data_IF_823994222863
#
_entry.id   IF_823994222863
#
_cell.length_a   1.000
_cell.length_b   1.000
_cell.length_c   1.000
_cell.angle_alpha   90.00
_cell.angle_beta   90.00
_cell.angle_gamma   90.00
#
_symmetry.space_group_name_H-M   'P 1'
#
loop_
_entity.id
_entity.type
_entity.pdbx_description
1 polymer ?
#
# COMPACT_ATOMS: atom_id res chain seq x y z
N UNK A 1 -8.10 -19.22 -6.72
CA UNK A 1 -6.80 -18.90 -7.68
C UNK A 1 -6.37 -18.71 -5.72
N UNK A 2 -4.81 -19.17 -5.50
CA UNK A 2 -4.13 -19.16 -4.43
C UNK A 2 -3.52 -17.72 -4.09
N UNK A 3 -2.91 -17.30 -2.95
CA UNK A 3 -2.42 -15.79 -3.11
C UNK A 3 -0.86 -16.10 -3.79
N UNK A 4 -0.45 -17.19 -3.83
CA UNK A 4 1.01 -17.37 -4.42
C UNK A 4 0.39 -17.58 -6.10
N UNK A 5 -0.40 -17.98 -6.66
CA UNK A 5 -0.88 -17.86 -8.23
C UNK A 5 -1.09 -16.55 -8.35
N UNK A 6 -1.40 -15.56 -7.45
CA UNK A 6 -1.92 -14.13 -7.71
C UNK A 6 -1.06 -13.31 -8.24
N UNK A 7 0.08 -13.82 -7.49
CA UNK A 7 1.66 -12.28 -7.39
C UNK A 7 2.45 -13.44 -7.50
N UNK A 8 2.99 -13.19 -9.23
CA UNK A 8 4.22 -14.08 -9.41
C UNK A 8 5.41 -12.92 -9.01
N UNK A 9 6.78 -13.46 -9.05
CA UNK A 9 8.03 -12.97 -8.53
C UNK A 9 8.07 -12.17 -9.63
N UNK A 10 8.13 -10.64 -8.96
CA UNK A 10 8.60 -9.52 -9.58
C UNK A 10 7.07 -9.01 -9.70
N UNK A 11 6.30 -9.21 -9.46
CA UNK A 11 4.94 -8.68 -9.53
C UNK A 11 3.89 -8.90 -8.00
N UNK A 12 3.78 -7.90 -6.90
CA UNK A 12 3.42 -7.12 -5.91
C UNK A 12 2.30 -7.18 -6.28
N UNK A 13 1.53 -6.49 -5.08
CA UNK A 13 0.41 -6.09 -4.85
C UNK A 13 0.24 -4.62 -5.60
N UNK A 14 -0.46 -3.77 -5.55
CA UNK A 14 -0.64 -2.53 -5.91
C UNK A 14 0.34 -1.45 -7.01
N UNK A 15 0.87 -2.70 -7.74
CA UNK A 15 2.01 -2.36 -9.03
C UNK A 15 1.42 -1.68 -10.26
N UNK A 16 0.31 -2.47 -10.42
CA UNK A 16 -0.60 -2.29 -11.88
C UNK A 16 -0.85 -0.99 -12.19
N UNK A 17 -0.97 -0.68 -13.36
CA UNK A 17 -1.20 0.86 -14.33
C UNK A 17 -2.81 0.46 -14.93
N UNK A 18 -3.88 0.45 -14.37
CA UNK A 18 -4.75 0.26 -15.04
C UNK A 18 -5.66 1.55 -15.64
N UNK A 19 -5.33 2.65 -14.98
CA UNK A 19 -5.62 4.37 -15.13
C UNK A 19 -4.64 4.97 -16.02
N UNK A 20 -5.29 5.71 -16.73
CA UNK A 20 -4.63 6.56 -17.29
C UNK A 20 -5.32 7.79 -16.37
N UNK A 21 -4.31 8.12 -15.40
CA UNK A 21 -4.53 9.58 -14.39
C UNK A 21 -4.55 10.46 -15.18
N UNK A 22 -4.93 10.58 -16.39
CA UNK A 22 -4.95 12.18 -16.52
C UNK A 22 -5.18 13.37 -16.50
N UNK A 23 -4.39 13.63 -15.96
CA UNK A 23 -4.06 14.89 -14.65
C UNK A 23 -4.38 16.27 -14.98
N UNK A 24 -4.57 15.95 -16.87
CA UNK A 24 -4.91 17.44 -17.10
C UNK A 24 -6.17 18.11 -17.18
N UNK A 25 -7.10 16.84 -16.93
CA UNK A 25 -8.34 17.21 -16.42
C UNK A 25 -8.73 17.54 -14.90
N UNK A 26 -7.77 17.72 -14.34
CA UNK A 26 -8.37 17.67 -12.73
C UNK A 26 -8.66 19.24 -12.68
N UNK A 27 -8.11 20.08 -13.37
CA UNK A 27 -8.33 21.17 -13.30
C UNK A 27 -9.50 22.02 -14.13
N UNK A 28 -10.32 21.16 -14.54
CA UNK A 28 -11.63 21.56 -15.55
C UNK A 28 -12.79 20.93 -14.08
N UNK A 29 -13.44 21.88 -13.51
CA UNK A 29 -14.37 21.52 -12.21
C UNK A 29 -15.78 20.80 -13.78
N UNK A 30 -16.70 21.89 -14.35
CA UNK A 30 -17.20 21.52 -15.38
C UNK A 30 -17.16 20.34 -15.74
N UNK A 31 -16.17 19.89 -16.31
CA UNK A 31 -15.71 18.66 -17.13
C UNK A 31 -15.96 17.64 -16.44
N UNK A 32 -15.14 17.49 -15.17
CA UNK A 32 -15.20 16.36 -13.45
C UNK A 32 -16.74 16.25 -13.20
N UNK A 33 -18.06 17.34 -13.11
CA UNK A 33 -19.02 17.26 -13.12
C UNK A 33 -19.81 16.61 -14.02
N UNK A 34 -19.44 16.98 -15.03
CA UNK A 34 -20.41 16.28 -16.09
C UNK A 34 -19.94 14.86 -16.66
N UNK A 35 -18.58 14.41 -16.25
CA UNK A 35 -17.97 13.13 -16.09
C UNK A 35 -19.00 12.32 -15.13
N UNK A 36 -18.79 12.72 -13.62
CA UNK A 36 -19.71 12.41 -12.47
C UNK A 36 -20.76 11.31 -12.82
N UNK A 37 -21.58 12.49 -13.99
CA UNK A 37 -22.92 11.63 -14.02
C UNK A 37 -23.23 10.88 -15.11
N UNK A 38 -21.84 10.50 -15.40
CA UNK A 38 -22.28 9.53 -16.69
C UNK A 38 -22.46 8.20 -15.99
N UNK A 39 -23.12 7.40 -16.73
CA UNK A 39 -24.01 6.17 -16.06
C UNK A 39 -22.64 5.35 -16.26
N UNK A 40 -21.56 5.49 -17.13
CA UNK A 40 -20.39 5.15 -17.03
C UNK A 40 -19.62 4.97 -15.78
N UNK A 41 -19.30 5.65 -15.30
CA UNK A 41 -18.53 6.39 -14.27
C UNK A 41 -19.07 5.74 -12.77
N UNK A 42 -17.49 5.29 -12.51
CA UNK A 42 -17.31 4.14 -11.35
C UNK A 42 -16.60 4.50 -10.30
N UNK A 43 -16.68 4.47 -8.74
CA UNK A 43 -16.40 4.79 -7.87
C UNK A 43 -15.71 3.32 -6.76
N UNK A 44 -14.72 3.82 -6.23
CA UNK A 44 -14.38 3.51 -4.82
C UNK A 44 -14.64 3.53 -3.78
N UNK A 45 -15.73 3.38 -3.08
CA UNK A 45 -16.33 4.05 -1.36
C UNK A 45 -15.53 2.89 -0.34
N UNK A 46 -14.32 3.77 0.34
CA UNK A 46 -13.50 3.52 1.23
C UNK A 46 -13.94 4.02 2.70
N UNK A 47 -13.98 3.48 3.62
CA UNK A 47 -13.71 4.01 4.75
C UNK A 47 -12.74 3.30 5.82
N UNK A 48 -11.69 4.12 5.94
CA UNK A 48 -10.34 3.52 6.92
C UNK A 48 -9.84 2.35 5.90
N UNK A 49 -9.65 1.35 6.82
CA UNK A 49 -8.60 0.78 5.76
C UNK A 49 -9.64 -0.74 4.78
N UNK A 50 -11.09 -0.23 5.02
CA UNK A 50 -12.16 -1.12 4.19
C UNK A 50 -12.85 -0.61 3.22
N UNK A 51 -13.08 -1.29 2.05
CA UNK A 51 -14.14 -0.87 0.88
C UNK A 51 -15.25 -1.22 1.10
N UNK A 52 -16.82 -0.71 1.10
CA UNK A 52 -17.58 -1.03 0.54
C UNK A 52 -17.83 -1.91 -0.45
N UNK A 53 -18.10 -3.48 -0.44
CA UNK A 53 -18.13 -3.74 -1.83
C UNK A 53 -19.84 -4.64 -1.69
N UNK A 54 -20.03 -4.98 -3.04
CA UNK A 54 -21.32 -5.23 -3.41
C UNK A 54 -20.94 -6.90 -3.19
N UNK A 55 -22.41 -8.01 -2.62
CA UNK A 55 -22.00 -8.84 -2.83
C UNK A 55 -22.89 -9.71 -3.81
N UNK A 56 -22.51 -10.65 -5.13
CA UNK A 56 -23.15 -10.49 -6.29
C UNK A 56 -22.77 -12.15 -5.77
N UNK A 57 -23.53 -12.70 -5.40
CA UNK A 57 -23.52 -14.53 -5.08
C UNK A 57 -22.25 -14.34 -3.98
N UNK A 58 -21.48 -15.72 -4.39
CA UNK A 58 -19.97 -15.83 -4.12
C UNK A 58 -18.96 -15.26 -4.37
N UNK A 59 -19.18 -14.19 -5.01
CA UNK A 59 -18.42 -13.01 -5.61
C UNK A 59 -18.67 -11.58 -5.15
N UNK A 60 -17.49 -10.95 -4.79
CA UNK A 60 -17.55 -9.10 -4.32
C UNK A 60 -17.31 -8.34 -5.45
N UNK A 61 -17.88 -7.59 -5.22
CA UNK A 61 -17.56 -5.84 -6.35
C UNK A 61 -17.09 -4.88 -5.59
N UNK A 62 -15.94 -4.21 -5.78
CA UNK A 62 -15.68 -2.73 -5.04
C UNK A 62 -15.86 -1.89 -5.97
N UNK A 63 -16.14 -2.03 -7.43
CA UNK A 63 -16.29 -1.15 -8.63
C UNK A 63 -17.92 -0.97 -8.63
N UNK A 64 -18.31 0.21 -7.83
CA UNK A 64 -19.55 0.83 -7.56
C UNK A 64 -20.31 1.73 -8.38
N UNK A 65 -21.58 1.99 -8.89
CA UNK A 65 -21.86 3.15 -10.12
C UNK A 65 -22.13 4.07 -8.90
N UNK A 66 -21.86 5.40 -9.56
CA UNK A 66 -21.82 6.81 -8.52
C UNK A 66 -23.23 6.74 -7.70
N UNK A 67 -24.29 6.40 -8.37
CA UNK A 67 -25.80 6.46 -7.85
C UNK A 67 -25.55 5.05 -6.69
N UNK A 68 -25.49 4.25 -7.15
CA UNK A 68 -25.18 2.94 -6.28
C UNK A 68 -24.50 3.60 -4.97
N UNK A 69 -23.23 4.12 -5.10
CA UNK A 69 -22.44 4.55 -3.97
C UNK A 69 -23.01 5.53 -3.14
N UNK A 70 -24.12 6.60 -3.91
CA UNK A 70 -24.76 7.41 -3.31
C UNK A 70 -25.88 7.18 -2.04
N UNK A 71 -26.63 6.10 -2.72
CA UNK A 71 -27.43 5.11 -2.04
C UNK A 71 -26.80 4.44 -0.83
N UNK A 72 -26.23 4.11 -0.94
CA UNK A 72 -25.15 3.19 0.07
C UNK A 72 -24.14 4.47 1.09
N UNK A 73 -24.79 5.79 0.70
CA UNK A 73 -24.49 6.51 2.12
C UNK A 73 -22.94 7.77 1.30
N UNK A 74 -22.69 7.08 0.39
CA UNK A 74 -21.24 7.80 0.03
C UNK A 74 -21.18 9.09 -0.10
N UNK A 75 -19.97 9.54 0.39
CA UNK A 75 -20.12 11.48 0.60
C UNK A 75 -19.63 12.18 -1.12
N UNK A 76 -20.94 12.74 -1.18
CA UNK A 76 -20.61 13.01 -2.68
C UNK A 76 -19.61 13.82 -3.01
N UNK A 77 -18.53 14.19 -2.29
CA UNK A 77 -16.90 14.37 -2.57
C UNK A 77 -16.18 13.60 -3.18
N UNK A 78 -16.39 13.72 -4.36
CA UNK A 78 -15.59 12.42 -5.18
C UNK A 78 -14.34 13.05 -5.83
N UNK A 79 -13.02 12.42 -5.76
CA UNK A 79 -11.96 12.38 -5.67
C UNK A 79 -11.75 11.61 -7.32
N UNK A 80 -11.59 12.34 -8.64
CA UNK A 80 -10.81 12.06 -9.65
C UNK A 80 -9.57 11.15 -9.42
N UNK A 81 -9.95 9.67 -9.68
CA UNK A 81 -8.67 8.89 -10.04
C UNK A 81 -7.34 8.77 -11.09
N UNK A 82 -8.72 9.02 -11.88
CA UNK A 82 -8.59 8.42 -13.82
C UNK A 82 -9.52 8.18 -14.79
N UNK A 83 -9.63 7.61 -15.95
CA UNK A 83 -9.92 7.19 -16.79
C UNK A 83 -9.42 5.97 -16.73
N UNK A 84 -10.32 4.95 -16.90
CA UNK A 84 -10.41 3.47 -17.62
C UNK A 84 -11.23 3.15 -18.72
N UNK A 85 -10.86 2.76 -19.65
CA UNK A 85 -11.47 2.78 -21.10
C UNK A 85 -12.50 3.43 -21.36
N UNK A 86 -12.23 5.13 -21.15
CA UNK A 86 -12.99 5.95 -21.37
C UNK A 86 -13.66 6.67 -20.08
N UNK A 87 -14.14 5.62 -19.38
CA UNK A 87 -15.20 6.07 -18.07
C UNK A 87 -14.25 6.79 -16.61
N UNK A 88 -14.50 7.85 -16.21
CA UNK A 88 -14.43 8.16 -15.03
C UNK A 88 -14.65 7.30 -14.03
N UNK A 89 -13.27 7.42 -13.22
CA UNK A 89 -13.13 6.20 -12.31
C UNK A 89 -12.69 7.28 -11.07
N UNK A 90 -13.38 7.25 -9.61
CA UNK A 90 -13.87 8.00 -8.66
C UNK A 90 -13.38 7.57 -7.14
N UNK A 91 -12.51 8.05 -6.26
CA UNK A 91 -12.83 7.65 -4.88
C UNK A 91 -13.98 8.44 -4.18
N UNK A 92 -14.28 7.93 -3.02
CA UNK A 92 -15.13 8.24 -2.17
C UNK A 92 -15.26 7.73 -0.95
N UNK A 93 -15.54 8.68 -0.31
CA UNK A 93 -15.51 8.41 1.53
C UNK A 93 -16.92 8.01 1.86
N UNK A 94 -17.17 7.01 3.19
CA UNK A 94 -18.04 6.76 4.31
C UNK A 94 -18.11 7.63 5.26
N UNK A 95 -18.95 7.89 5.89
CA UNK A 95 -19.18 8.56 7.27
C UNK A 95 -18.96 7.48 8.58
N UNK A 96 -18.43 7.43 10.07
CA UNK A 96 -19.13 6.40 10.88
C UNK A 96 -20.06 5.56 10.94
N UNK A 97 -21.03 6.82 11.24
CA UNK A 97 -22.79 6.74 11.01
C UNK A 97 -23.11 6.17 9.88
N UNK A 98 -22.49 6.23 8.77
CA UNK A 98 -23.33 5.67 7.64
C UNK A 98 -22.63 3.91 7.82
N UNK A 99 -21.39 3.90 7.72
CA UNK A 99 -20.80 2.33 8.18
C UNK A 99 -21.33 1.83 9.33
N UNK A 100 -21.71 2.46 10.46
CA UNK A 100 -22.32 1.44 11.01
C UNK A 100 -23.57 1.01 10.96
N UNK A 101 -24.44 1.82 9.94
CA UNK A 101 -25.77 1.76 9.57
C UNK A 101 -25.48 0.09 8.36
N UNK A 102 -24.66 0.29 7.73
CA UNK A 102 -24.23 -0.63 6.68
C UNK A 102 -23.92 -2.20 7.28
N UNK A 103 -23.34 -2.23 9.11
CA UNK A 103 -23.53 -3.82 9.58
C UNK A 103 -24.62 -4.31 9.20
N UNK A 104 -24.47 -5.56 8.98
CA UNK A 104 -25.73 -6.56 9.01
C UNK A 104 -26.89 -6.43 7.10
N UNK A 105 -26.08 -6.01 6.56
CA UNK A 105 -26.63 -5.42 4.86
C UNK A 105 -26.02 -6.80 4.25
N UNK A 106 -26.95 -7.46 3.47
CA UNK A 106 -27.05 -8.60 3.19
C UNK A 106 -26.37 -8.33 1.11
N UNK A 107 -26.30 -7.16 0.80
CA UNK A 107 -26.49 -6.70 -0.27
C UNK A 107 -24.87 -6.16 -0.26
N UNK A 108 -24.57 -5.50 0.76
CA UNK A 108 -23.30 -4.62 0.93
C UNK A 108 -22.76 -4.98 2.00
N UNK A 109 -21.37 -4.65 2.04
CA UNK A 109 -20.75 -4.97 3.08
C UNK A 109 -19.28 -3.99 3.05
N UNK A 110 -18.21 -4.24 4.31
CA UNK A 110 -17.38 -3.57 4.65
C UNK A 110 -16.34 -4.52 4.42
N UNK A 111 -15.16 -4.41 3.52
CA UNK A 111 -14.09 -5.78 3.92
C UNK A 111 -13.01 -4.98 3.76
N UNK A 112 -12.04 -5.50 4.45
CA UNK A 112 -10.96 -4.76 4.92
C UNK A 112 -9.93 -5.61 3.37
N UNK A 113 -8.44 -4.46 3.10
CA UNK A 113 -8.51 -4.34 2.01
C UNK A 113 -7.18 -5.44 1.95
N UNK A 114 -6.56 -5.12 2.99
CA UNK A 114 -5.22 -6.33 3.04
C UNK A 114 -5.80 -7.51 2.97
N UNK A 115 -6.70 -8.07 3.97
CA UNK A 115 -7.93 -9.38 4.35
C UNK A 115 -8.11 -9.68 2.69
N UNK A 116 -8.80 -8.75 1.72
CA UNK A 116 -8.90 -9.14 0.21
C UNK A 116 -7.97 -9.53 -0.44
N UNK A 117 -6.89 -8.67 -0.37
CA UNK A 117 -5.79 -9.00 -1.41
C UNK A 117 -5.40 -10.13 -0.90
N UNK A 118 -4.96 -10.46 0.22
CA UNK A 118 -4.57 -12.09 0.78
C UNK A 118 -5.68 -13.30 0.67
N UNK A 119 -6.50 -12.61 0.25
CA UNK A 119 -7.79 -13.99 0.06
C UNK A 119 -8.30 -14.16 -1.26
N UNK A 120 -7.56 -13.09 -1.86
CA UNK A 120 -7.86 -13.26 -3.57
C UNK A 120 -9.10 -13.07 -3.99
N UNK A 121 -9.73 -12.07 -2.96
CA UNK A 121 -10.98 -11.94 -3.18
C UNK A 121 -11.46 -10.77 -4.13
N UNK A 122 -10.05 -9.84 -4.83
CA UNK A 122 -10.05 -8.51 -6.14
C UNK A 122 -9.19 -9.31 -6.97
N UNK A 123 -9.27 -9.05 -7.87
CA UNK A 123 -8.13 -8.92 -8.84
C UNK A 123 -6.63 -7.97 -8.93
N UNK A 124 -5.53 -8.48 -8.98
CA UNK A 124 -4.46 -8.27 -8.74
C UNK A 124 -4.84 -6.63 -9.62
N UNK A 125 -4.73 -6.31 -10.65
CA UNK A 125 -5.23 -5.42 -11.43
C UNK A 125 -5.78 -4.17 -10.85
N UNK A 126 -6.93 -4.66 -10.27
CA UNK A 126 -7.52 -3.37 -9.19
C UNK A 126 -6.85 -2.80 -8.27
N UNK A 127 -6.47 -3.95 -7.58
CA UNK A 127 -5.75 -3.36 -6.46
C UNK A 127 -5.35 -2.03 -6.41
N UNK A 128 -4.24 -1.49 -7.45
CA UNK A 128 -3.38 -0.02 -7.21
C UNK A 128 -4.44 0.79 -7.44
N UNK A 129 -5.48 1.00 -8.20
CA UNK A 129 -6.85 2.14 -8.37
C UNK A 129 -7.43 1.86 -6.68
N UNK A 130 -7.81 0.89 -6.21
CA UNK A 130 -8.37 0.71 -5.06
C UNK A 130 -7.06 1.53 -4.08
N UNK A 131 -5.95 0.81 -4.09
CA UNK A 131 -5.02 1.80 -3.46
C UNK A 131 -4.85 3.22 -3.76
N UNK A 132 -5.02 3.52 -4.72
CA UNK A 132 -5.34 5.39 -5.07
C UNK A 132 -6.10 6.06 -4.37
N UNK A 133 -7.50 5.33 -4.23
CA UNK A 133 -8.95 5.66 -4.02
C UNK A 133 -8.83 5.98 -2.22
N UNK A 134 -7.97 4.74 -1.61
CA UNK A 134 -7.93 4.31 -0.47
C UNK A 134 -6.68 5.63 0.54
N UNK A 135 -5.76 5.78 -0.18
CA UNK A 135 -4.95 7.25 0.26
C UNK A 135 -5.30 8.54 -0.43
N UNK A 136 -6.08 8.69 -1.23
CA UNK A 136 -6.84 10.09 -0.91
C UNK A 136 -7.36 10.49 -0.32
N UNK A 137 -8.65 9.19 0.17
CA UNK A 137 -9.76 9.40 0.60
C UNK A 137 -9.15 9.21 2.42
N UNK A 138 -8.46 8.40 2.93
CA UNK A 138 -7.92 8.52 3.83
C UNK A 138 -6.95 10.52 4.12
N UNK A 139 -6.13 10.58 3.15
CA UNK A 139 -5.85 12.23 2.98
C UNK A 139 -6.74 13.28 3.42
N UNK A 140 -7.96 13.27 2.39
CA UNK A 140 -8.76 14.41 2.80
C UNK A 140 -9.10 14.04 4.27
N UNK A 141 -9.65 13.16 4.67
CA UNK A 141 -10.63 12.51 5.91
C UNK A 141 -9.29 13.28 7.40
N UNK A 142 -7.81 13.09 7.24
CA UNK A 142 -6.65 13.71 8.26
C UNK A 142 -6.44 15.01 7.64
N UNK A 143 -6.48 15.50 6.98
CA UNK A 143 -5.84 16.84 6.19
C UNK A 143 -7.33 17.86 6.09
N UNK A 144 -8.27 17.91 6.69
CA UNK A 144 -9.09 18.76 6.45
C UNK A 144 -9.12 20.33 6.73
N UNK A 145 -8.21 20.83 7.06
CA UNK A 145 -8.11 22.18 8.08
C UNK A 145 -6.49 22.17 7.39
N UNK A 146 -5.96 23.67 7.23
CA UNK A 146 -4.61 23.96 6.92
C UNK A 146 -3.13 24.45 7.63
N UNK A 147 -2.17 23.41 7.74
CA UNK A 147 -1.24 23.06 8.32
C UNK A 147 -0.67 24.31 8.93
N UNK A 148 -0.65 25.69 8.46
CA UNK A 148 -0.01 26.54 8.29
C UNK A 148 -0.80 27.69 9.19
N UNK A 149 -2.47 27.64 9.06
CA UNK A 149 -3.16 28.82 9.92
C UNK A 149 -4.15 27.86 10.71
N UNK A 150 -4.39 26.67 10.41
CA UNK A 150 -5.23 26.37 10.96
C UNK A 150 -6.96 26.53 10.42
N UNK A 151 -7.10 26.99 9.22
CA UNK A 151 -8.62 27.39 8.39
C UNK A 151 -8.71 25.90 7.66
N UNK A 152 -9.98 25.93 7.90
CA UNK A 152 -10.61 24.71 6.80
C UNK A 152 -9.89 25.19 5.51
N UNK A 153 -9.10 24.38 4.92
CA UNK A 153 -8.59 24.04 3.00
C UNK A 153 -10.28 23.35 2.55
N UNK A 154 -10.27 23.82 1.20
CA UNK A 154 -10.84 23.22 0.13
C UNK A 154 -10.60 22.58 -0.40
N UNK A 155 -10.71 21.62 -1.56
CA UNK A 155 -10.61 20.43 -2.07
C UNK A 155 -10.57 20.95 -3.91
N UNK A 156 -9.56 20.98 -4.10
CA UNK A 156 -9.11 21.48 -5.38
C UNK A 156 -8.25 20.48 -6.14
N UNK A 157 -8.44 20.55 -7.76
CA UNK A 157 -7.75 19.59 -8.65
C UNK A 157 -8.26 18.55 -8.68
N UNK A 158 -9.64 18.29 -9.04
CA UNK A 158 -10.05 16.74 -8.51
C UNK A 158 -9.93 15.98 -7.41
N UNK A 159 -9.70 16.74 -6.14
CA UNK A 159 -8.72 16.22 -4.96
C UNK A 159 -7.47 16.04 -4.94
N UNK A 160 -6.79 16.13 -5.88
CA UNK A 160 -5.13 16.02 -6.20
C UNK A 160 -4.61 17.09 -4.84
N UNK A 161 -5.58 18.20 -5.12
CA UNK A 161 -4.81 19.31 -3.97
C UNK A 161 -5.83 19.50 -2.60
N UNK A 162 -5.24 20.54 -2.03
CA UNK A 162 -6.06 21.69 -1.15
C UNK A 162 -5.76 23.04 -0.90
N UNK A 163 -6.63 23.67 -0.98
CA UNK A 163 -6.16 25.38 -1.17
C UNK A 163 -6.62 26.16 0.32
N UNK A 164 -6.00 26.58 1.10
CA UNK A 164 -6.34 27.49 2.35
C UNK A 164 -6.84 28.51 1.24
N UNK A 165 -8.36 29.29 2.37
CA UNK A 165 -8.96 30.36 1.34
C UNK A 165 -8.23 31.11 1.96
N UNK A 166 -7.73 31.28 3.52
CA UNK A 166 -7.57 32.09 4.34
C UNK A 166 -5.76 33.12 3.65
N UNK A 167 -4.74 31.88 3.93
CA UNK A 167 -3.42 32.38 3.35
C UNK A 167 -2.37 31.55 2.42
N UNK A 168 -3.44 31.13 1.66
CA UNK A 168 -3.74 30.68 0.10
C UNK A 168 -2.06 29.49 0.01
N UNK A 169 -1.76 29.08 1.27
CA UNK A 169 -0.92 27.52 1.06
C UNK A 169 -2.20 26.55 0.52
N UNK A 170 -0.76 25.75 -0.18
CA UNK A 170 -1.48 24.85 -0.67
C UNK A 170 -1.22 23.47 -0.26
N UNK A 171 -1.41 22.28 0.13
CA UNK A 171 -1.62 21.07 0.70
C UNK A 171 -1.76 19.72 -0.53
N UNK A 172 -0.88 19.15 -0.57
CA UNK A 172 -0.70 17.65 -1.93
C UNK A 172 -0.88 16.70 -0.58
N UNK A 173 -1.21 15.81 -1.71
CA UNK A 173 -1.45 13.96 -0.87
C UNK A 173 -0.07 13.63 -0.34
N UNK A 174 0.21 12.93 0.81
CA UNK A 174 1.53 12.43 1.48
C UNK A 174 1.56 11.38 0.67
N UNK A 175 3.28 10.87 0.80
CA UNK A 175 3.49 10.09 0.30
C UNK A 175 4.94 9.72 1.03
N UNK A 176 4.97 9.07 1.81
CA UNK A 176 5.74 8.19 2.84
C UNK A 176 6.85 7.97 2.20
N UNK A 177 7.69 8.11 1.82
CA UNK A 177 9.32 6.99 1.33
C UNK A 177 9.88 5.90 2.73
N UNK A 178 9.61 4.72 2.00
CA UNK A 178 10.05 3.77 3.06
C UNK A 178 11.34 2.78 2.30
N UNK A 179 12.64 2.80 2.72
CA UNK A 179 13.42 1.48 2.18
C UNK A 179 12.75 0.26 2.87
N UNK A 180 12.78 -0.92 2.42
CA UNK A 180 12.80 -2.00 2.33
C UNK A 180 14.10 -3.10 1.91
N UNK A 181 14.68 -3.49 3.07
CA UNK A 181 15.81 -4.09 2.86
C UNK A 181 16.00 -5.75 2.31
N UNK A 182 16.55 -6.27 1.43
CA UNK A 182 16.89 -7.89 1.63
C UNK A 182 18.69 -7.71 1.59
N UNK A 183 18.94 -8.07 3.07
CA UNK A 183 20.84 -8.11 3.11
C UNK A 183 21.53 -8.86 3.33
N UNK A 184 22.10 -9.65 2.21
CA UNK A 184 23.07 -10.48 2.19
C UNK A 184 24.20 -11.10 2.72
N UNK A 185 24.80 -11.88 3.40
CA UNK A 185 25.93 -12.30 3.58
C UNK A 185 26.52 -13.95 3.21
N UNK A 186 27.36 -13.59 2.04
CA UNK A 186 27.73 -14.90 0.89
C UNK A 186 26.21 -15.18 0.79
N UNK A 187 25.83 -16.57 1.29
CA UNK A 187 24.69 -17.72 1.32
C UNK A 187 23.94 -17.18 2.22
N UNK A 188 23.62 -16.64 2.79
CA UNK A 188 22.88 -16.30 4.04
C UNK A 188 21.89 -14.84 3.90
N UNK A 189 20.53 -14.83 4.03
CA UNK A 189 19.96 -13.48 4.54
C UNK A 189 19.57 -12.69 6.03
N UNK A 190 19.56 -11.68 5.71
CA UNK A 190 19.12 -11.32 7.32
C UNK A 190 17.71 -11.04 7.09
N UNK A 191 17.10 -11.44 7.88
CA UNK A 191 15.40 -11.11 8.15
C UNK A 191 15.38 -11.08 9.69
N UNK A 192 14.02 -9.91 9.67
CA UNK A 192 13.82 -9.96 10.91
C UNK A 192 12.05 -9.83 11.45
N UNK A 193 11.72 -9.83 12.86
CA UNK A 193 10.11 -10.18 13.25
C UNK A 193 10.27 -8.72 14.09
N UNK A 194 9.09 -8.16 14.09
CA UNK A 194 8.11 -7.70 15.13
C UNK A 194 7.13 -7.94 15.78
N UNK A 195 6.99 -7.62 17.06
CA UNK A 195 5.99 -8.63 17.57
C UNK A 195 4.58 -8.76 17.53
N UNK A 196 4.21 -7.57 16.87
CA UNK A 196 2.69 -7.76 16.53
C UNK A 196 2.84 -8.66 14.98
N UNK A 197 3.65 -9.57 14.64
CA UNK A 197 4.15 -10.15 13.50
C UNK A 197 3.14 -11.89 13.99
N UNK A 198 2.60 -12.70 13.01
CA UNK A 198 2.40 -13.75 13.26
C UNK A 198 3.53 -14.81 13.77
N UNK A 199 3.40 -15.70 14.75
CA UNK A 199 4.53 -16.51 15.46
C UNK A 199 5.21 -17.40 13.85
N UNK A 200 6.62 -16.82 14.08
CA UNK A 200 7.55 -17.40 13.18
C UNK A 200 7.19 -16.87 11.61
N UNK A 201 6.77 -15.70 11.54
CA UNK A 201 7.24 -15.18 10.03
C UNK A 201 8.02 -13.95 10.48
N UNK A 202 8.85 -13.99 9.46
CA UNK A 202 10.25 -13.14 9.24
C UNK A 202 9.98 -12.15 7.95
N UNK A 203 10.16 -11.06 7.83
CA UNK A 203 10.23 -10.08 6.72
C UNK A 203 12.08 -9.44 6.58
N UNK A 204 12.02 -8.87 5.07
CA UNK A 204 13.03 -7.95 5.21
C UNK A 204 12.95 -6.37 6.39
N UNK A 205 14.13 -6.22 6.68
CA UNK A 205 14.06 -5.07 7.05
C UNK A 205 13.60 -3.50 6.82
N UNK A 206 12.91 -2.65 7.56
CA UNK A 206 12.07 -1.63 6.66
C UNK A 206 11.97 -0.56 7.40
N UNK A 207 12.74 0.81 6.95
CA UNK A 207 12.24 1.97 7.47
C UNK A 207 12.05 3.41 7.00
N UNK A 208 11.68 4.37 7.42
CA UNK A 208 11.25 5.89 7.11
C UNK A 208 12.52 6.21 6.01
N UNK A 209 12.61 7.15 5.21
CA UNK A 209 13.75 8.05 4.61
C UNK A 209 13.61 9.26 5.53
N UNK A 210 14.79 9.58 5.89
CA UNK A 210 14.49 10.93 6.60
C UNK A 210 14.40 11.92 6.00
N UNK A 211 14.18 13.22 6.65
CA UNK A 211 14.61 14.44 5.59
C UNK A 211 16.01 14.44 5.11
N UNK A 212 16.02 15.20 4.16
CA UNK A 212 17.52 15.35 3.86
C UNK A 212 18.42 14.06 2.73
N UNK A 213 17.81 12.76 3.69
CA UNK A 213 18.33 11.40 3.16
C UNK A 213 18.59 10.77 2.08
N UNK A 214 19.26 10.20 1.50
CA UNK A 214 19.31 9.25 0.50
C UNK A 214 18.83 8.11 0.67
N UNK A 215 18.47 7.51 -0.46
CA UNK A 215 17.97 5.84 -0.09
C UNK A 215 18.85 5.34 0.37
N UNK A 216 19.70 5.05 -0.09
CA UNK A 216 21.28 4.10 -0.44
C UNK A 216 21.09 5.11 1.47
N UNK A 217 21.73 6.10 1.97
CA UNK A 217 21.92 6.17 3.38
C UNK A 217 21.05 5.68 4.49
N UNK A 218 19.22 5.85 3.73
CA UNK A 218 18.37 4.91 4.72
C UNK A 218 18.72 3.81 4.81
N UNK A 219 18.94 3.00 3.59
CA UNK A 219 19.11 1.74 4.00
C UNK A 219 20.12 1.35 5.07
N UNK A 220 21.18 1.78 5.03
CA UNK A 220 22.76 1.77 5.71
C UNK A 220 22.02 1.92 6.98
N UNK A 221 21.29 3.34 7.64
CA UNK A 221 20.87 3.51 8.78
C UNK A 221 20.08 2.40 9.47
N UNK A 222 19.48 2.13 8.79
CA UNK A 222 18.07 1.55 9.22
C UNK A 222 17.97 0.12 9.70
N UNK A 223 19.55 -0.36 8.57
CA UNK A 223 20.21 -1.86 8.93
C UNK A 223 20.71 -1.66 10.00
N UNK A 224 21.57 -0.74 10.48
CA UNK A 224 22.30 -0.66 11.90
C UNK A 224 21.41 -0.46 12.60
N UNK A 225 20.61 0.44 12.69
CA UNK A 225 20.04 0.42 13.90
C UNK A 225 19.15 -0.99 14.59
N UNK A 226 18.51 -1.26 13.49
CA UNK A 226 17.19 -2.25 13.61
C UNK A 226 18.58 -3.76 14.48
N UNK A 227 19.84 -3.96 13.69
CA UNK A 227 20.24 -5.07 13.72
C UNK A 227 21.68 -5.45 14.21
N UNK A 228 22.55 -4.18 14.00
CA UNK A 228 24.02 -3.58 14.02
C UNK A 228 24.63 -4.19 13.09
N UNK A 229 24.01 -4.70 11.42
CA UNK A 229 24.90 -4.99 10.76
C UNK A 229 25.34 -4.12 9.90
N UNK A 230 26.68 -4.11 9.66
CA UNK A 230 27.23 -3.24 8.78
C UNK A 230 26.76 -3.31 7.19
N UNK A 231 26.49 -2.36 6.23
CA UNK A 231 26.38 -2.79 4.64
C UNK A 231 26.91 -2.09 3.90
N UNK A 232 26.77 -2.74 2.80
CA UNK A 232 27.62 -2.43 1.29
C UNK A 232 26.58 -2.26 0.47
N UNK A 233 27.26 -1.76 -0.85
CA UNK A 233 26.63 -1.78 -2.54
C UNK A 233 24.96 -1.96 -2.37
N UNK A 234 24.28 -1.00 -2.30
CA UNK A 234 23.08 -0.67 -2.13
C UNK A 234 22.60 -0.74 -3.68
N UNK A 235 21.66 -1.56 -3.85
CA UNK A 235 21.08 -1.66 -5.01
C UNK A 235 19.82 -1.68 -5.29
N UNK A 236 18.92 -0.66 -5.90
CA UNK A 236 17.59 -0.15 -6.16
C UNK A 236 17.39 -1.80 -6.89
N UNK A 237 15.67 -1.96 -6.20
CA UNK A 237 15.15 -3.36 -7.00
C UNK A 237 13.88 -2.84 -7.82
N UNK A 238 13.18 -2.11 -7.47
CA UNK A 238 11.41 -1.82 -7.27
C UNK A 238 10.76 -1.15 -6.73
N UNK A 239 9.64 -0.71 -6.60
CA UNK A 239 8.66 -0.15 -6.03
C UNK A 239 7.53 -0.43 -5.82
N UNK A 240 6.97 -0.87 -4.54
CA UNK A 240 5.63 -0.83 -3.83
C UNK A 240 5.06 0.31 -3.45
N UNK A 241 4.11 0.67 -3.68
CA UNK A 241 2.38 1.50 -3.13
C UNK A 241 1.69 0.38 -2.27
N UNK A 242 2.05 1.61 -1.00
CA UNK A 242 1.40 0.61 0.18
C UNK A 242 0.62 1.74 0.88
N UNK A 243 -0.40 1.65 1.02
CA UNK A 243 -1.95 2.04 1.15
C UNK A 243 -2.61 2.20 2.83
N UNK A 244 -1.37 1.73 3.23
CA UNK A 244 -1.27 1.82 5.23
C UNK A 244 -0.27 2.48 6.15
N UNK A 245 -0.34 3.81 6.16
CA UNK A 245 -1.80 4.76 5.25
C UNK A 245 -1.72 4.99 4.25
N UNK A 246 0.08 5.72 3.55
CA UNK A 246 0.08 6.61 2.42
C UNK A 246 1.71 6.24 2.04
N UNK A 247 2.05 4.83 2.30
CA UNK A 247 3.78 4.58 1.91
C UNK A 247 3.94 4.11 0.51
N UNK A 248 5.68 4.56 0.18
CA UNK A 248 6.04 4.12 -0.83
C UNK A 248 7.23 2.89 -0.78
N UNK A 249 6.88 1.95 -0.63
CA UNK A 249 7.81 0.62 -0.42
C UNK A 249 9.14 1.08 -1.29
N UNK A 250 10.06 1.15 -1.19
CA UNK A 250 11.73 0.89 -1.75
C UNK A 250 12.47 0.23 -1.77
N UNK A 251 11.99 -0.62 -2.73
CA UNK A 251 12.95 -2.31 -2.68
C UNK A 251 14.10 -2.15 -2.48
N UNK A 252 15.50 -2.52 -1.96
CA UNK A 252 16.80 -2.45 -2.46
C UNK A 252 17.46 -3.87 -1.75
N UNK A 253 18.50 -4.29 -2.23
CA UNK A 253 19.51 -5.06 -1.77
C UNK A 253 20.93 -4.25 -1.24
N UNK A 254 21.04 -4.99 -0.45
CA UNK A 254 22.55 -4.74 0.30
C UNK A 254 23.52 -5.86 0.46
N UNK A 255 24.45 -5.58 0.66
CA UNK A 255 26.04 -6.93 0.38
C UNK A 255 26.09 -6.24 2.28
N UNK A 256 25.71 -7.30 3.41
CA UNK A 256 26.68 -7.43 4.79
C UNK A 256 28.30 -7.29 4.83
N UNK A 257 28.93 -6.43 5.82
CA UNK A 257 30.28 -6.38 5.42
C UNK A 257 30.44 -7.04 7.17
N UNK A 258 29.23 -7.43 8.10
CA UNK A 258 29.59 -8.29 9.67
C UNK A 258 28.28 -9.03 9.43
N UNK A 259 28.80 -10.27 10.32
CA UNK A 259 27.18 -10.98 10.95
C UNK A 259 26.87 -10.92 12.56
N UNK A 260 27.90 -10.40 13.20
CA UNK A 260 27.24 -10.12 14.57
C UNK A 260 26.15 -9.09 14.59
N UNK A 261 24.85 -9.88 14.89
CA UNK A 261 23.47 -9.25 15.00
C UNK A 261 23.02 -8.72 16.31
N UNK A 262 23.57 -7.05 16.65
CA UNK A 262 22.71 -6.52 18.20
C UNK A 262 21.44 -6.00 17.30
N UNK A 263 20.44 -6.91 18.18
CA UNK A 263 18.82 -6.52 18.14
C UNK A 263 18.36 -5.59 18.69
N UNK A 264 18.27 -3.97 18.16
CA UNK A 264 17.17 -3.18 18.79
C UNK A 264 15.89 -3.92 19.29
N UNK A 265 15.95 -4.42 20.39
CA UNK A 265 14.50 -4.79 21.01
C UNK A 265 13.15 -3.65 21.69
N UNK A 266 13.32 -2.59 20.72
CA UNK A 266 12.47 -1.42 20.91
C UNK A 266 11.59 -1.77 19.61
N UNK A 267 11.83 -1.82 18.45
CA UNK A 267 11.98 -2.29 17.10
C UNK A 267 11.55 -3.64 16.94
N UNK A 268 12.15 -4.43 17.05
CA UNK A 268 12.66 -6.16 16.60
C UNK A 268 12.12 -7.00 17.57
N UNK A 269 11.41 -8.02 17.89
CA UNK A 269 10.98 -9.03 18.48
C UNK A 269 12.72 -10.08 18.38
N UNK A 270 12.87 -10.32 17.30
CA UNK A 270 14.00 -10.98 16.89
C UNK A 270 14.57 -10.46 15.64
N UNK A 271 16.14 -10.23 15.29
CA UNK A 271 16.18 -10.64 13.91
C UNK A 271 18.01 -11.96 13.76
N UNK A 272 17.53 -12.81 12.48
CA UNK A 272 18.33 -13.82 12.23
C UNK A 272 18.80 -14.20 11.20
N UNK A 273 20.38 -14.30 10.87
CA UNK A 273 20.49 -14.72 9.37
C UNK A 273 20.10 -16.22 8.98
N UNK A 274 19.31 -16.56 8.01
CA UNK A 274 18.70 -17.60 7.41
C UNK A 274 19.63 -18.03 6.46
N UNK A 275 19.64 -19.67 5.58
CA UNK A 275 20.57 -19.67 4.38
C UNK A 275 19.62 -19.81 3.79
N UNK A 276 20.03 -19.71 2.55
CA UNK A 276 19.25 -19.54 1.14
C UNK A 276 18.29 -20.67 1.37
N UNK A 277 18.72 -22.26 1.74
CA UNK A 277 17.24 -23.05 1.62
C UNK A 277 16.51 -22.94 2.37
N UNK A 278 16.76 -22.33 3.68
CA UNK A 278 15.55 -21.76 4.51
C UNK A 278 15.01 -20.80 4.15
N UNK A 279 15.35 -19.78 3.94
CA UNK A 279 14.82 -18.84 2.56
C UNK A 279 13.44 -19.11 1.37
N UNK A 280 13.99 -20.36 1.14
CA UNK A 280 13.68 -21.10 0.15
C UNK A 280 11.86 -21.69 0.81
N UNK A 281 12.18 -22.40 1.80
CA UNK A 281 11.30 -23.50 2.12
C UNK A 281 10.26 -22.20 3.41
N UNK A 282 10.93 -20.83 3.68
CA UNK A 282 10.21 -20.24 4.58
C UNK A 282 9.07 -19.41 3.19
N UNK A 283 9.49 -18.95 2.27
CA UNK A 283 8.96 -18.65 1.10
C UNK A 283 7.40 -19.25 0.56
N UNK A 284 7.97 -20.74 0.54
CA UNK A 284 6.49 -22.00 0.41
C UNK A 284 5.88 -22.18 1.31
N UNK A 285 6.70 -21.88 2.90
CA UNK A 285 5.89 -21.93 4.19
C UNK A 285 5.96 -23.64 4.54
N UNK A 286 7.06 -24.32 3.98
CA UNK A 286 7.01 -25.74 4.21
C UNK A 286 8.42 -25.81 5.30
N UNK A 287 8.72 -24.30 5.50
CA UNK A 287 10.01 -24.72 6.95
C UNK A 287 9.62 -25.93 7.92
N UNK A 288 10.15 -26.56 8.40
CA UNK A 288 10.15 -28.09 9.47
C UNK A 288 9.82 -27.59 10.90
N UNK A 289 10.43 -26.04 11.04
CA UNK A 289 10.26 -25.40 12.40
C UNK A 289 8.78 -24.50 12.30
N UNK A 290 8.35 -24.19 11.54
CA UNK A 290 7.11 -23.27 10.96
C UNK A 290 7.23 -22.10 10.96
N UNK A 291 8.88 -21.67 10.48
CA UNK A 291 8.76 -20.36 10.24
C UNK A 291 8.50 -20.23 8.59
N UNK A 292 7.94 -18.59 8.19
CA UNK A 292 7.38 -18.34 7.38
C UNK A 292 8.08 -16.71 6.54
N UNK A 293 8.11 -17.02 5.45
CA UNK A 293 8.62 -15.78 4.70
C UNK A 293 7.71 -14.54 4.52
N UNK A 294 8.00 -13.29 4.09
CA UNK A 294 6.51 -12.64 3.47
C UNK A 294 5.66 -12.86 2.60
N UNK A 295 4.79 -12.69 3.01
CA UNK A 295 3.08 -12.92 2.08
C UNK A 295 3.66 -12.49 0.06
N UNK A 296 2.99 -13.24 -1.03
CA UNK A 296 3.38 -13.23 -2.00
C UNK A 296 2.95 -11.48 -2.43
N UNK A 297 1.89 -10.85 -2.27
CA UNK A 297 1.85 -9.62 -2.09
C UNK A 297 2.39 -8.69 -1.70
N UNK A 298 3.59 -8.67 -1.18
CA UNK A 298 4.30 -7.83 -0.34
C UNK A 298 5.98 -8.14 -1.06
N UNK A 299 5.91 -6.54 -1.43
CA UNK A 299 7.45 -6.49 -1.90
C UNK A 299 8.83 -7.24 -1.30
N UNK A 300 8.87 -7.63 -0.31
CA UNK A 300 9.89 -8.50 0.70
C UNK A 300 9.58 -9.58 0.59
N UNK A 301 8.42 -10.36 -0.45
CA UNK A 301 8.67 -11.80 -1.00
C UNK A 301 9.21 -11.93 -2.45
N UNK A 302 8.98 -10.63 -2.84
CA UNK A 302 9.81 -10.51 -4.54
C UNK A 302 11.27 -10.54 -4.25
N UNK A 303 11.64 -9.76 -3.32
CA UNK A 303 13.41 -9.18 -2.92
C UNK A 303 13.82 -10.72 -2.22
N UNK A 304 13.22 -11.26 -0.96
CA UNK A 304 14.05 -12.39 -1.06
C UNK A 304 13.91 -13.58 -2.38
N UNK A 305 12.63 -13.98 -2.58
CA UNK A 305 12.55 -14.52 -3.70
C UNK A 305 13.45 -14.64 -4.84
N UNK A 306 13.72 -13.18 -5.41
CA UNK A 306 14.86 -13.01 -5.79
C UNK A 306 16.17 -13.19 -6.10
N UNK A 307 16.41 -13.18 -4.61
CA UNK A 307 17.55 -13.75 -3.89
C UNK A 307 17.61 -15.39 -4.50
N UNK A 308 16.96 -15.42 -3.87
CA UNK A 308 16.47 -17.64 -3.58
C UNK A 308 16.69 -17.92 -4.71
N UNK A 309 16.17 -17.44 -6.06
CA UNK A 309 15.93 -17.59 -7.47
C UNK A 309 17.38 -17.59 -8.43
N UNK A 310 18.10 -15.84 -8.17
CA UNK A 310 19.50 -15.36 -8.30
C UNK A 310 20.68 -16.00 -8.47
N UNK A 311 20.92 -17.26 -8.65
CA UNK A 311 22.15 -17.74 -8.73
C UNK A 311 23.24 -17.30 -9.05
N UNK A 312 23.62 -16.08 -8.90
CA UNK A 312 24.52 -14.92 -9.59
C UNK A 312 26.10 -14.93 -8.43
#
# INVERSE_FOLDING_TARGET
MSAFDAFPLGQPAFVTNILDRAAHLRRDDEKLFAMEQKPTSRAYVVYRDSLLVKREGDKIRALLGIDEALKCGANPGTIFLGLRDGAAMFGMGLSQATAEKLVGREDYTLTELRGMAMQGAIPPEELSAIAMAKSMVSWHQRHGYCANCGTRSAMKEGGWKRDCPSCKAEHFPRTDPVVIMHVASGDKCLLGRQKQFPAGMYSCLAGFVEAAETIEDAVRREILEESGIRCTDVQYYMTQPWPYPSSLMIGCSARAVSEDIVVDRMELEDARWFTREEAALMLTRTHPDGLAGPHPFAIAHHLLGRWVHDKS
#
